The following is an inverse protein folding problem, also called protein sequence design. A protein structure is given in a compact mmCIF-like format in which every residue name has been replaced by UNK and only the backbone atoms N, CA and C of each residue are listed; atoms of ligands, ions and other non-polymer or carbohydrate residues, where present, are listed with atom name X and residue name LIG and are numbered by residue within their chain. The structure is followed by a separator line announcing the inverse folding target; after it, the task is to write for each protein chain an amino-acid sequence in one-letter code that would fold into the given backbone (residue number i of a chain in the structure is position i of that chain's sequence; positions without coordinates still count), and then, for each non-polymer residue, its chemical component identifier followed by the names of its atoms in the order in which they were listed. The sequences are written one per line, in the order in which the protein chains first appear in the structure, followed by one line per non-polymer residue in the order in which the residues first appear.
data_IF_424726657169
#
_entry.id   IF_424726657169
#
_cell.length_a   1.000
_cell.length_b   1.000
_cell.length_c   1.000
_cell.angle_alpha   90.00
_cell.angle_beta   90.00
_cell.angle_gamma   90.00
#
_symmetry.space_group_name_H-M   'P 1'
#
loop_
_entity.id
_entity.type
_entity.pdbx_description
1 polymer ?
#
# COMPACT_ATOMS: atom_id res chain seq x y z
N UNK A 1 41.65 -0.18 52.36
CA UNK A 1 40.46 -1.24 52.03
C UNK A 1 38.76 0.35 52.15
N UNK A 2 38.70 0.13 52.52
CA UNK A 2 37.22 1.03 52.48
C UNK A 2 37.18 1.87 50.98
N UNK A 3 38.45 2.44 49.91
CA UNK A 3 38.05 3.02 49.21
C UNK A 3 37.93 2.17 47.79
N UNK A 4 38.66 0.93 48.20
CA UNK A 4 38.94 -0.41 46.93
C UNK A 4 37.16 -0.78 47.23
N UNK A 5 36.72 -0.89 47.86
CA UNK A 5 35.31 -1.49 47.90
C UNK A 5 34.02 -0.65 47.54
N UNK A 6 34.37 0.84 47.92
CA UNK A 6 33.63 1.72 47.08
C UNK A 6 33.56 1.98 45.63
N UNK A 7 34.64 1.79 45.53
CA UNK A 7 35.16 1.49 43.85
C UNK A 7 34.37 0.23 42.93
N UNK A 8 34.09 -0.59 43.83
CA UNK A 8 34.03 -1.96 42.92
C UNK A 8 32.20 -2.43 43.44
N UNK A 9 31.95 -1.57 44.49
CA UNK A 9 30.37 -1.18 44.55
C UNK A 9 29.68 -0.35 43.21
N UNK A 10 30.06 0.81 43.22
CA UNK A 10 30.01 1.77 42.38
C UNK A 10 30.04 0.81 40.86
N UNK A 11 31.27 0.21 40.38
CA UNK A 11 31.69 -0.54 38.87
C UNK A 11 30.25 -1.61 39.14
N UNK A 12 29.55 -2.37 39.98
CA UNK A 12 28.85 -3.61 40.14
C UNK A 12 27.86 -2.78 39.84
N UNK A 13 27.57 -1.74 40.40
CA UNK A 13 26.08 -0.72 40.31
C UNK A 13 26.04 -0.53 38.82
N UNK A 14 27.08 0.21 37.95
CA UNK A 14 26.72 0.38 37.19
C UNK A 14 26.92 -0.83 35.83
N UNK A 15 27.49 -1.76 36.40
CA UNK A 15 27.14 -3.04 35.52
C UNK A 15 25.76 -3.82 35.17
N UNK A 16 24.86 -3.59 36.37
CA UNK A 16 23.64 -4.10 36.92
C UNK A 16 22.65 -2.82 35.97
N UNK A 17 22.57 -1.53 36.33
CA UNK A 17 22.14 -0.84 36.01
C UNK A 17 22.57 -0.87 34.11
N UNK A 18 23.58 -1.14 33.42
CA UNK A 18 23.24 -1.46 32.50
C UNK A 18 22.80 -2.60 31.20
N UNK A 19 23.06 -3.79 32.36
CA UNK A 19 22.34 -4.70 32.05
C UNK A 19 20.42 -5.01 32.00
N UNK A 20 20.07 -3.94 33.02
CA UNK A 20 18.50 -3.48 32.90
C UNK A 20 18.38 -3.16 31.95
N UNK A 21 18.89 -1.90 31.56
CA UNK A 21 18.61 -0.89 30.12
C UNK A 21 18.83 -1.58 29.15
N UNK A 22 19.99 -2.78 28.93
CA UNK A 22 19.31 -3.31 27.47
C UNK A 22 18.48 -4.60 27.72
N UNK A 23 17.92 -5.03 28.88
CA UNK A 23 16.84 -6.20 29.16
C UNK A 23 15.41 -5.38 28.22
N UNK A 24 15.71 -4.07 28.93
CA UNK A 24 14.66 -2.42 28.67
C UNK A 24 14.54 -2.38 27.09
N UNK A 25 15.31 -2.13 26.47
CA UNK A 25 15.64 -1.96 24.85
C UNK A 25 15.21 -2.80 24.24
N UNK A 26 15.58 -4.10 24.49
CA UNK A 26 15.35 -5.84 23.77
C UNK A 26 13.62 -5.96 24.04
N UNK A 27 13.24 -5.48 25.25
CA UNK A 27 11.59 -6.04 25.60
C UNK A 27 10.96 -4.86 24.49
N UNK A 28 11.25 -3.34 24.68
CA UNK A 28 10.47 -2.13 23.95
C UNK A 28 10.70 -2.84 22.29
N UNK A 29 11.84 -2.96 22.05
CA UNK A 29 11.96 -3.49 20.35
C UNK A 29 10.94 -4.39 20.27
N UNK A 30 11.20 -5.73 21.17
CA UNK A 30 10.22 -7.19 20.31
C UNK A 30 8.55 -6.39 20.46
N UNK A 31 8.21 -5.64 21.50
CA UNK A 31 7.10 -4.66 21.81
C UNK A 31 7.03 -4.52 20.18
N UNK A 32 7.35 -3.37 19.63
CA UNK A 32 7.30 -2.37 18.42
C UNK A 32 7.83 -3.25 17.14
N UNK A 33 8.10 -4.48 17.23
CA UNK A 33 8.11 -5.62 16.12
C UNK A 33 6.81 -6.26 16.35
N UNK A 34 6.42 -7.10 17.43
CA UNK A 34 4.93 -7.02 17.73
C UNK A 34 3.85 -6.51 17.31
N UNK A 35 4.03 -5.42 17.65
CA UNK A 35 2.82 -4.34 16.94
C UNK A 35 3.24 -3.83 15.84
N UNK A 36 4.01 -4.31 14.99
CA UNK A 36 4.50 -3.96 13.15
C UNK A 36 3.76 -5.31 12.61
N UNK A 37 4.33 -6.43 13.21
CA UNK A 37 3.88 -7.53 12.69
C UNK A 37 2.45 -7.92 12.88
N UNK A 38 1.71 -7.27 13.53
CA UNK A 38 0.26 -7.26 13.86
C UNK A 38 -0.49 -5.90 13.00
N UNK A 39 0.01 -4.95 12.64
CA UNK A 39 -0.74 -4.40 11.56
C UNK A 39 -0.04 -4.49 10.51
N UNK A 40 0.89 -5.13 10.27
CA UNK A 40 0.89 -5.89 8.63
C UNK A 40 0.06 -7.35 8.26
N UNK A 41 -0.47 -7.48 9.51
CA UNK A 41 -1.37 -8.93 9.33
C UNK A 41 -3.13 -7.91 9.08
N UNK A 42 -2.86 -6.95 9.11
CA UNK A 42 -4.35 -6.49 8.61
C UNK A 42 -4.63 -5.74 7.44
N UNK A 43 -3.41 -6.08 6.46
CA UNK A 43 -3.46 -5.75 5.26
C UNK A 43 -3.38 -4.16 4.96
N UNK A 44 -2.44 -3.66 3.47
CA UNK A 44 -2.00 -2.79 3.06
C UNK A 44 -2.63 -1.27 3.27
N UNK A 45 -4.17 -1.94 3.70
CA UNK A 45 -4.29 -0.48 4.43
C UNK A 45 -4.19 0.49 5.28
N UNK A 46 -3.51 -0.47 6.60
CA UNK A 46 -2.94 0.02 7.61
C UNK A 46 -1.65 0.46 7.54
N UNK A 47 -0.98 -0.01 6.43
CA UNK A 47 0.66 0.54 6.21
C UNK A 47 0.67 1.87 5.38
N UNK A 48 -0.19 2.04 4.35
CA UNK A 48 -0.19 3.13 4.02
C UNK A 48 -0.37 4.63 4.74
N UNK A 49 -1.15 4.80 5.38
CA UNK A 49 -1.30 5.57 6.76
C UNK A 49 -0.09 5.69 7.63
N UNK A 50 0.01 4.45 7.94
CA UNK A 50 1.92 4.30 8.81
C UNK A 50 2.97 4.88 8.39
N UNK A 51 3.27 4.85 7.10
CA UNK A 51 3.89 5.35 6.49
C UNK A 51 3.68 7.02 6.38
N UNK A 52 2.52 7.31 5.80
CA UNK A 52 2.39 8.59 5.73
C UNK A 52 3.11 9.80 6.94
N UNK A 53 2.75 8.97 8.20
CA UNK A 53 2.87 9.43 9.80
C UNK A 53 4.39 9.44 10.11
N UNK A 54 5.13 8.44 9.21
CA UNK A 54 5.98 8.41 9.72
C UNK A 54 6.92 9.24 8.61
N UNK A 55 6.85 9.39 7.72
CA UNK A 55 7.57 10.37 6.27
C UNK A 55 7.02 11.78 7.13
N UNK A 56 5.90 12.17 7.60
CA UNK A 56 5.91 13.60 8.12
C UNK A 56 6.30 14.20 9.41
N UNK A 57 6.28 12.76 10.53
CA UNK A 57 7.57 12.78 11.60
C UNK A 57 9.11 13.29 11.29
N UNK A 58 9.54 12.60 10.25
CA UNK A 58 10.71 12.67 9.90
C UNK A 58 11.03 14.37 8.65
N UNK A 59 9.93 14.69 8.38
CA UNK A 59 10.21 16.07 7.82
C UNK A 59 10.10 17.02 8.42
N UNK A 60 9.49 16.97 9.90
CA UNK A 60 9.30 17.57 11.05
C UNK A 60 11.03 17.63 11.90
N UNK A 61 11.24 16.36 12.28
CA UNK A 61 12.60 16.11 12.61
C UNK A 61 13.80 17.02 11.52
N UNK A 62 13.79 16.77 10.49
CA UNK A 62 15.04 17.48 9.59
C UNK A 62 14.31 18.98 9.53
N UNK A 63 13.19 19.47 9.39
CA UNK A 63 13.16 21.05 9.36
C UNK A 63 13.48 21.53 10.40
N UNK A 64 13.42 20.85 12.40
CA UNK A 64 14.13 21.42 13.69
C UNK A 64 15.79 21.37 13.28
N UNK A 65 16.09 20.26 12.69
CA UNK A 65 17.66 20.53 12.41
C UNK A 65 18.41 21.45 11.79
N UNK A 66 17.34 22.15 10.31
CA UNK A 66 18.00 22.96 9.64
C UNK A 66 17.83 23.85 10.15
N UNK A 67 16.76 24.48 11.18
CA UNK A 67 16.32 25.37 11.34
C UNK A 67 17.43 25.95 12.35
N UNK A 68 18.20 24.87 13.49
CA UNK A 68 19.20 25.30 14.12
C UNK A 68 20.67 25.52 13.06
N UNK A 69 20.58 25.39 12.33
CA UNK A 69 21.80 25.64 11.16
C UNK A 69 21.81 26.77 10.16
N UNK A 70 20.63 28.20 11.34
CA UNK A 70 20.70 29.33 10.97
C UNK A 70 20.85 29.89 9.58
N UNK A 71 20.13 29.01 8.21
CA UNK A 71 20.08 29.72 6.91
C UNK A 71 18.79 30.07 6.64
N UNK A 72 17.69 30.05 7.68
CA UNK A 72 16.51 30.40 7.10
C UNK A 72 15.80 31.18 8.21
N UNK A 73 15.29 32.39 7.88
CA UNK A 73 14.50 33.35 8.70
C UNK A 73 13.02 32.65 9.78
N UNK A 74 12.86 32.08 9.24
CA UNK A 74 11.31 31.16 9.51
C UNK A 74 11.27 29.93 9.73
N UNK A 75 10.91 29.12 10.89
CA UNK A 75 10.71 27.79 11.12
C UNK A 75 9.35 27.27 9.60
N UNK A 76 8.31 27.66 9.11
CA UNK A 76 7.60 27.32 7.89
C UNK A 76 8.51 27.19 6.42
N UNK A 77 9.83 28.36 6.80
CA UNK A 77 10.95 28.21 5.11
C UNK A 77 11.59 26.71 5.77
N UNK A 78 12.02 26.90 6.70
CA UNK A 78 12.67 25.29 6.70
C UNK A 78 11.90 24.36 6.63
N UNK A 79 10.74 23.92 7.29
CA UNK A 79 9.41 23.08 6.15
C UNK A 79 9.51 22.94 5.64
N UNK A 80 9.56 24.00 4.80
CA UNK A 80 8.90 23.81 3.13
C UNK A 80 10.47 23.40 2.54
N UNK A 81 11.40 23.81 2.79
CA UNK A 81 12.57 23.55 1.91
C UNK A 81 12.82 22.06 2.15
N UNK A 82 12.41 21.62 3.43
CA UNK A 82 12.97 20.38 3.76
C UNK A 82 11.69 19.52 3.12
N UNK A 83 10.85 19.40 2.91
CA UNK A 83 9.49 19.26 1.87
C UNK A 83 9.89 19.08 0.49
N UNK A 84 10.64 19.92 0.14
CA UNK A 84 10.84 20.25 -1.17
C UNK A 84 12.02 19.54 -2.22
N UNK A 85 13.27 19.51 -1.31
CA UNK A 85 14.09 18.78 -1.38
C UNK A 85 14.16 17.27 -1.17
N UNK A 86 13.04 16.94 -0.07
CA UNK A 86 12.74 15.01 -0.44
C UNK A 86 12.25 15.43 -1.54
N UNK A 87 11.46 15.80 -2.11
CA UNK A 87 10.61 16.07 -3.64
C UNK A 87 11.33 15.70 -4.90
N UNK A 88 12.26 16.88 -4.35
CA UNK A 88 13.02 17.23 -5.81
C UNK A 88 15.04 17.45 -5.30
N UNK A 89 15.19 16.48 -4.81
CA UNK A 89 17.06 16.23 -3.96
C UNK A 89 18.02 17.53 -4.97
N UNK A 90 17.49 17.45 -6.46
CA UNK A 90 18.38 18.78 -6.99
C UNK A 90 18.47 19.96 -6.60
N UNK A 91 17.37 20.50 -6.29
CA UNK A 91 17.57 21.63 -5.30
C UNK A 91 18.63 22.05 -4.40
N UNK A 92 19.31 20.83 -3.67
CA UNK A 92 20.71 21.10 -2.83
C UNK A 92 21.79 21.49 -3.55
N UNK A 93 21.75 21.48 -4.65
CA UNK A 93 23.48 21.52 -5.42
C UNK A 93 24.18 23.10 -5.04
N UNK A 94 23.07 23.84 -4.48
CA UNK A 94 22.84 25.37 -4.46
C UNK A 94 23.42 25.81 -3.23
N UNK A 95 23.67 24.83 -1.71
CA UNK A 95 23.81 24.94 -0.50
C UNK A 95 25.76 25.45 -0.43
N UNK A 96 25.83 26.14 0.16
CA UNK A 96 26.71 26.83 0.97
C UNK A 96 27.21 26.25 2.22
N UNK A 97 28.71 25.79 2.15
CA UNK A 97 29.69 25.12 2.99
C UNK A 97 29.45 23.57 3.31
N UNK A 98 30.30 22.81 3.65
CA UNK A 98 30.47 21.95 3.51
C UNK A 98 29.93 20.69 4.99
N UNK A 99 29.49 21.70 6.16
CA UNK A 99 28.73 20.64 6.90
C UNK A 99 27.07 20.88 6.45
N UNK A 100 26.66 21.68 5.84
CA UNK A 100 25.66 21.54 5.08
C UNK A 100 25.09 20.89 3.98
N UNK A 101 25.69 20.86 3.08
CA UNK A 101 25.87 19.55 2.11
C UNK A 101 25.76 18.37 2.46
N UNK A 102 26.50 17.76 3.65
CA UNK A 102 27.04 16.59 4.16
C UNK A 102 25.10 15.98 4.64
N UNK A 103 24.46 17.07 5.80
CA UNK A 103 23.40 17.41 6.67
C UNK A 103 22.15 16.98 5.51
N UNK A 104 22.61 17.87 4.65
CA UNK A 104 21.16 17.84 3.13
C UNK A 104 21.29 16.71 2.68
N UNK A 105 22.66 15.91 2.44
CA UNK A 105 22.82 14.53 1.87
C UNK A 105 22.10 13.90 2.05
N UNK A 106 22.46 13.67 3.92
CA UNK A 106 21.62 12.53 4.42
C UNK A 106 20.56 12.74 4.44
N UNK A 107 19.77 14.06 4.17
CA UNK A 107 18.15 14.14 4.56
C UNK A 107 17.41 13.52 3.84
N UNK A 108 18.69 14.01 2.14
CA UNK A 108 18.19 13.59 0.58
C UNK A 108 17.92 12.17 0.86
N UNK A 109 19.18 11.29 0.94
CA UNK A 109 18.73 9.42 1.40
C UNK A 109 17.95 9.44 1.82
N UNK A 110 17.68 9.54 3.11
CA UNK A 110 16.18 9.17 3.86
C UNK A 110 15.16 9.51 3.26
N UNK A 111 15.04 10.20 2.74
CA UNK A 111 13.37 11.10 2.26
C UNK A 111 13.50 9.87 0.98
N UNK A 112 14.57 9.55 0.26
CA UNK A 112 14.15 9.13 -1.15
C UNK A 112 13.83 7.69 -0.75
N UNK A 113 14.83 7.01 0.13
CA UNK A 113 14.29 5.37 0.76
C UNK A 113 12.84 5.43 1.53
N UNK A 114 12.40 6.74 1.64
CA UNK A 114 11.01 6.54 2.42
C UNK A 114 10.04 6.84 0.74
N UNK A 115 9.95 7.56 0.74
CA UNK A 115 9.21 8.20 -0.59
C UNK A 115 8.95 6.95 -1.73
N UNK A 116 10.48 6.32 -1.86
CA UNK A 116 10.83 4.48 -3.00
C UNK A 116 9.38 3.85 -2.10
N UNK A 117 9.88 3.60 -1.02
CA UNK A 117 8.55 2.64 -0.11
C UNK A 117 7.33 3.15 0.39
N UNK A 118 6.83 3.97 0.20
CA UNK A 118 5.95 4.91 0.27
C UNK A 118 5.16 4.81 -1.40
N UNK A 119 5.74 5.14 -2.18
CA UNK A 119 5.10 4.50 -3.81
C UNK A 119 4.91 3.25 -4.13
N UNK A 120 6.23 2.19 -3.40
CA UNK A 120 6.04 1.09 -3.96
C UNK A 120 4.45 0.21 -3.34
N UNK A 121 4.30 1.00 -1.64
CA UNK A 121 2.85 0.63 -1.45
C UNK A 121 1.71 0.74 -1.88
N UNK A 122 1.54 1.96 -2.55
CA UNK A 122 0.62 2.64 -2.95
C UNK A 122 0.12 2.23 -3.97
N UNK A 123 1.57 1.62 -5.15
CA UNK A 123 1.21 1.01 -6.40
C UNK A 123 0.61 -1.00 -6.17
N UNK A 124 1.27 -1.24 -5.12
CA UNK A 124 0.82 -2.69 -4.50
C UNK A 124 -1.12 -2.71 -4.44
N UNK A 125 -1.08 -1.65 -3.73
CA UNK A 125 -2.38 -1.47 -3.10
C UNK A 125 -3.72 -0.92 -4.15
N UNK A 126 -2.64 -0.28 -5.09
CA UNK A 126 -3.64 0.20 -6.12
C UNK A 126 -4.12 -1.38 -7.22
N UNK A 127 -3.13 -2.13 -7.23
CA UNK A 127 -3.21 -3.90 -8.12
C UNK A 127 -3.87 -4.43 -7.44
N UNK A 128 -4.05 -4.72 -5.97
CA UNK A 128 -4.80 -5.30 -4.77
C UNK A 128 -6.40 -4.83 -4.82
N UNK A 129 -6.67 -3.27 -5.27
CA UNK A 129 -7.76 -2.68 -5.42
C UNK A 129 -8.16 -3.13 -6.97
N UNK A 130 -7.61 -3.45 -8.23
CA UNK A 130 -7.97 -3.47 -9.30
C UNK A 130 -8.09 -5.19 -9.88
N UNK A 131 -7.28 -5.99 -8.88
CA UNK A 131 -7.68 -7.05 -9.03
C UNK A 131 -8.68 -7.75 -7.92
N UNK A 132 -9.12 -6.80 -7.39
CA UNK A 132 -10.48 -7.11 -6.19
C UNK A 132 -11.71 -6.36 -7.55
N UNK A 133 -11.58 -5.57 -8.69
CA UNK A 133 -12.18 -4.62 -9.22
C UNK A 133 -12.27 -5.90 -10.33
N UNK A 134 -11.59 -6.41 -10.88
CA UNK A 134 -11.46 -7.80 -12.19
C UNK A 134 -12.10 -8.59 -11.37
N UNK A 135 -12.63 -9.12 -10.14
CA UNK A 135 -12.79 -9.59 -9.60
C UNK A 135 -14.71 -9.63 -9.65
N UNK A 136 -14.75 -8.93 -10.07
CA UNK A 136 -16.48 -8.61 -10.15
C UNK A 136 -17.62 -9.31 -9.53
N UNK A 137 -16.99 -8.41 -7.77
CA UNK A 137 -18.49 -9.00 -7.06
C UNK A 137 -19.14 -7.37 -6.77
N UNK A 138 -19.24 -6.67 -8.15
CA UNK A 138 -19.99 -5.75 -8.15
C UNK A 138 -21.19 -5.74 -8.52
N UNK A 139 -22.32 -5.32 -7.57
CA UNK A 139 -23.97 -6.13 -8.02
C UNK A 139 -24.01 -5.57 -9.33
N UNK A 140 -24.76 -6.68 -9.88
CA UNK A 140 -25.56 -6.22 -11.38
C UNK A 140 -26.64 -5.17 -11.16
N UNK A 141 -27.12 -3.83 -11.41
CA UNK A 141 -27.81 -3.20 -11.78
C UNK A 141 -28.63 -2.91 -13.12
N UNK A 142 -28.62 -4.19 -13.31
CA UNK A 142 -29.42 -4.59 -15.09
C UNK A 142 -30.47 -4.70 -14.84
N UNK A 143 -31.34 -4.24 -15.51
CA UNK A 143 -32.91 -4.30 -16.02
C UNK A 143 -33.23 -5.76 -17.10
N UNK A 144 -34.16 -6.53 -17.09
CA UNK A 144 -34.42 -7.45 -17.68
C UNK A 144 -33.12 -8.33 -17.98
N UNK A 145 -32.42 -8.83 -17.35
CA UNK A 145 -31.39 -10.14 -18.06
C UNK A 145 -31.95 -10.77 -17.46
N UNK A 146 -30.84 -11.87 -18.20
CA UNK A 146 -30.72 -13.77 -18.82
C UNK A 146 -29.93 -13.95 -17.72
N UNK A 147 -29.81 -14.94 -16.73
CA UNK A 147 -28.96 -15.29 -15.39
C UNK A 147 -28.53 -16.59 -16.08
N UNK A 148 -27.35 -16.95 -16.02
CA UNK A 148 -26.95 -18.20 -16.55
C UNK A 148 -25.80 -18.44 -15.13
N UNK A 149 -26.72 -19.36 -14.56
CA UNK A 149 -25.54 -20.12 -13.33
C UNK A 149 -24.98 -21.31 -13.28
N UNK A 150 -23.45 -21.15 -13.32
CA UNK A 150 -22.39 -22.34 -13.21
C UNK A 150 -21.85 -21.90 -14.82
N UNK A 151 -21.02 -23.32 -14.71
CA UNK A 151 -19.92 -23.24 -15.66
C UNK A 151 -20.59 -24.63 -16.68
N UNK A 152 -20.78 -24.92 -17.84
CA UNK A 152 -21.02 -26.36 -18.40
C UNK A 152 -20.19 -26.26 -19.70
N UNK A 153 -19.58 -26.67 -19.85
CA UNK A 153 -19.46 -27.08 -21.97
C UNK A 153 -20.44 -26.79 -22.55
N UNK A 154 -21.81 -26.67 -22.64
CA UNK A 154 -22.82 -26.51 -23.01
C UNK A 154 -23.14 -25.07 -22.78
N UNK A 155 -22.29 -24.32 -22.19
CA UNK A 155 -22.58 -22.41 -21.90
C UNK A 155 -22.84 -22.21 -23.69
N UNK A 156 -21.69 -22.27 -24.50
CA UNK A 156 -21.35 -21.21 -25.94
C UNK A 156 -22.79 -22.06 -26.65
N UNK A 157 -23.49 -23.20 -26.85
CA UNK A 157 -24.69 -22.96 -27.71
C UNK A 157 -25.85 -22.25 -26.78
N UNK A 158 -25.87 -22.27 -25.54
CA UNK A 158 -26.46 -21.39 -24.51
C UNK A 158 -26.73 -19.89 -25.22
N UNK A 159 -25.14 -19.81 -25.10
CA UNK A 159 -25.56 -17.72 -25.38
C UNK A 159 -25.52 -17.94 -27.06
N UNK A 160 -25.20 -18.49 -27.90
CA UNK A 160 -25.51 -18.50 -29.15
C UNK A 160 -26.75 -18.45 -29.17
N UNK A 161 -27.75 -19.32 -28.99
CA UNK A 161 -29.09 -19.58 -28.73
C UNK A 161 -29.71 -18.07 -28.45
N UNK A 162 -29.45 -17.03 -27.42
CA UNK A 162 -29.76 -16.68 -26.52
C UNK A 162 -29.90 -15.40 -27.15
N UNK A 163 -28.54 -15.07 -28.02
CA UNK A 163 -28.31 -14.18 -28.77
C UNK A 163 -29.16 -13.72 -30.13
N UNK A 164 -29.54 -14.95 -30.63
CA UNK A 164 -29.93 -14.81 -31.94
C UNK A 164 -31.84 -14.70 -31.21
N UNK A 165 -32.00 -15.11 -30.06
CA UNK A 165 -33.66 -14.71 -29.53
C UNK A 165 -33.49 -13.39 -28.79
N UNK A 166 -32.54 -12.58 -28.40
CA UNK A 166 -32.32 -11.29 -28.47
C UNK A 166 -32.11 -10.43 -29.43
N UNK A 167 -32.27 -10.88 -30.61
CA UNK A 167 -32.04 -9.98 -31.71
C UNK A 167 -33.56 -8.80 -31.71
N UNK A 168 -34.75 -9.29 -31.02
CA UNK A 168 -35.61 -8.53 -31.23
C UNK A 168 -35.69 -7.55 -30.20
N UNK A 169 -35.10 -8.31 -29.01
CA UNK A 169 -34.85 -7.03 -28.21
C UNK A 169 -34.16 -5.53 -27.68
N UNK A 170 -34.67 -4.60 -26.61
CA UNK A 170 -33.95 -3.35 -27.05
C UNK A 170 -33.57 -3.71 -25.67
N UNK A 171 -32.00 -3.65 -25.61
CA UNK A 171 -30.86 -3.65 -24.75
C UNK A 171 -30.79 -4.92 -24.05
N UNK A 172 -30.80 -6.05 -24.42
CA UNK A 172 -31.15 -7.67 -23.83
C UNK A 172 -29.57 -7.68 -23.19
N UNK A 173 -29.55 -8.19 -21.56
CA UNK A 173 -28.03 -8.62 -21.21
C UNK A 173 -28.13 -10.09 -20.95
N UNK A 174 -27.07 -11.11 -21.17
CA UNK A 174 -27.20 -12.16 -20.81
C UNK A 174 -25.94 -11.98 -19.54
N UNK A 175 -26.03 -12.39 -17.94
CA UNK A 175 -25.32 -12.33 -16.66
C UNK A 175 -24.90 -13.94 -16.64
N UNK A 176 -23.48 -14.16 -16.06
CA UNK A 176 -22.72 -15.30 -16.04
C UNK A 176 -22.27 -15.41 -15.30
N UNK A 177 -23.15 -16.30 -13.79
CA UNK A 177 -22.53 -16.44 -12.70
C UNK A 177 -21.68 -17.83 -12.55
N UNK A 178 -20.83 -17.86 -12.45
CA UNK A 178 -19.37 -18.70 -12.19
C UNK A 178 -18.69 -18.68 -10.74
N UNK A 179 -18.30 -19.65 -10.36
CA UNK A 179 -17.05 -19.61 -9.78
C UNK A 179 -15.65 -19.47 -10.12
N UNK A 180 -15.28 -19.82 -11.65
CA UNK A 180 -14.11 -19.71 -12.41
C UNK A 180 -14.16 -17.88 -12.01
N UNK A 181 -12.58 -17.76 -12.42
CA UNK A 181 -12.37 -16.34 -12.75
C UNK A 181 -12.98 -15.91 -13.92
N UNK A 182 -13.34 -14.43 -13.95
CA UNK A 182 -13.87 -13.77 -14.60
C UNK A 182 -12.85 -13.51 -15.91
N UNK A 183 -11.67 -13.43 -15.51
CA UNK A 183 -10.60 -12.77 -16.89
C UNK A 183 -10.84 -14.24 -18.01
N UNK A 184 -10.48 -15.04 -16.98
CA UNK A 184 -10.46 -16.61 -17.66
C UNK A 184 -11.92 -16.94 -18.84
N UNK A 185 -12.94 -16.90 -18.07
CA UNK A 185 -14.12 -17.16 -18.54
C UNK A 185 -14.44 -16.08 -19.37
N UNK A 186 -14.09 -14.63 -19.32
CA UNK A 186 -14.76 -13.77 -20.38
C UNK A 186 -13.29 -14.15 -22.05
N UNK A 187 -11.95 -14.54 -21.49
CA UNK A 187 -11.23 -15.02 -22.26
C UNK A 187 -12.27 -15.88 -23.41
N UNK A 188 -12.07 -17.50 -22.72
CA UNK A 188 -12.70 -18.33 -23.21
C UNK A 188 -13.82 -18.25 -24.57
N UNK A 189 -14.74 -16.95 -23.55
CA UNK A 189 -15.95 -16.66 -23.80
C UNK A 189 -16.03 -15.91 -25.58
N UNK A 190 -15.41 -15.12 -25.45
CA UNK A 190 -14.60 -14.25 -26.72
C UNK A 190 -13.79 -14.93 -27.56
N UNK A 191 -13.28 -15.79 -27.36
CA UNK A 191 -12.86 -17.46 -28.42
C UNK A 191 -13.89 -17.41 -29.23
N UNK A 192 -14.63 -17.97 -28.22
CA UNK A 192 -15.81 -18.80 -29.14
C UNK A 192 -16.96 -18.22 -29.76
N UNK A 193 -16.97 -17.00 -29.20
CA UNK A 193 -18.38 -16.45 -29.61
C UNK A 193 -17.24 -15.10 -30.03
N UNK A 194 -17.60 -14.78 -31.61
CA UNK A 194 -16.97 -13.72 -32.34
C UNK A 194 -18.35 -12.69 -32.49
N UNK A 195 -19.65 -13.09 -32.20
CA UNK A 195 -20.53 -11.60 -32.46
C UNK A 195 -21.47 -11.76 -31.04
N UNK A 196 -21.77 -10.92 -30.56
CA UNK A 196 -22.72 -11.10 -29.39
C UNK A 196 -24.15 -9.84 -29.96
N UNK A 197 -23.75 -9.05 -31.28
CA UNK A 197 -24.99 -8.36 -32.15
C UNK A 197 -25.36 -7.38 -31.15
N UNK A 198 -26.21 -7.13 -30.64
CA UNK A 198 -27.10 -6.02 -29.39
C UNK A 198 -26.79 -6.66 -27.84
N UNK A 199 -26.29 -7.77 -27.48
CA UNK A 199 -26.91 -8.53 -27.10
C UNK A 199 -25.39 -8.04 -25.48
N UNK A 200 -25.71 -7.47 -24.76
CA UNK A 200 -24.12 -7.57 -23.54
C UNK A 200 -24.08 -8.74 -22.66
N UNK A 201 -23.11 -9.15 -22.62
CA UNK A 201 -22.23 -10.32 -21.95
C UNK A 201 -21.54 -9.80 -20.68
N UNK A 202 -22.30 -10.00 -19.27
CA UNK A 202 -21.47 -9.55 -18.46
C UNK A 202 -21.64 -10.85 -17.49
N UNK A 203 -20.01 -10.96 -16.92
CA UNK A 203 -19.67 -11.88 -16.38
C UNK A 203 -18.93 -11.34 -14.93
N UNK A 204 -19.46 -12.44 -13.55
CA UNK A 204 -19.55 -12.00 -12.23
C UNK A 204 -19.11 -13.63 -11.67
N UNK A 205 -18.15 -13.45 -10.44
CA UNK A 205 -17.41 -14.68 -10.11
C UNK A 205 -18.55 -14.96 -8.76
N UNK A 206 -19.08 -15.86 -8.00
CA UNK A 206 -19.94 -16.24 -7.16
C UNK A 206 -20.48 -17.67 -7.58
N UNK A 207 -20.74 -18.14 -6.54
CA UNK A 207 -21.29 -19.46 -5.48
C UNK A 207 -22.58 -19.34 -6.31
N UNK A 208 -23.24 -19.94 -7.36
CA UNK A 208 -24.84 -19.94 -7.85
C UNK A 208 -25.79 -21.02 -6.42
N UNK A 209 -24.98 -21.77 -5.56
CA UNK A 209 -25.50 -22.55 -4.23
C UNK A 209 -25.42 -21.44 -2.99
N UNK A 210 -24.86 -20.54 -2.72
CA UNK A 210 -24.53 -20.01 -1.68
C UNK A 210 -25.99 -19.39 -0.66
#
# INVERSE_FOLDING_TARGET
VIDKEMKIKSKNGNASRLNNDNKILEYIFSYIKYKFDNLFAHGLIFIIPLLTIISVFIILIFSIIYYFTKETDSYKDALWQTFTRILDPCAAAHDEGLKHRLISGIVILCGLVIVAILIGAIVTFMDEKLNELKKGHTTVIEKNHTIILGWSPKIFDIINELIIANENRRNPSIVILTSKDNSEVQYIIKDKINNSKNTRIIYRNGDPMS
#
